data_IF_374526020779
#
_entry.id   IF_374526020779
#
_cell.length_a   1.000
_cell.length_b   1.000
_cell.length_c   1.000
_cell.angle_alpha   90.00
_cell.angle_beta   90.00
_cell.angle_gamma   90.00
#
_symmetry.space_group_name_H-M   'P 1'
#
loop_
_entity.id
_entity.type
_entity.pdbx_description
1 polymer ?
#
# COMPACT_ATOMS: atom_id res chain seq x y z
N UNK A 1 14.11 3.95 26.21
CA UNK A 1 14.43 4.16 25.20
C UNK A 1 14.32 5.19 24.47
N UNK A 2 15.30 6.11 23.60
CA UNK A 2 14.86 7.39 23.48
C UNK A 2 13.41 7.46 22.48
N UNK A 3 13.49 8.97 22.69
CA UNK A 3 11.87 9.42 22.03
C UNK A 3 12.08 8.83 20.54
N UNK A 4 13.27 9.21 19.91
CA UNK A 4 13.41 8.90 18.42
C UNK A 4 13.42 7.55 17.87
N UNK A 5 13.94 6.72 19.47
CA UNK A 5 14.05 5.17 18.78
C UNK A 5 12.03 4.42 19.02
N UNK A 6 11.14 5.56 19.61
CA UNK A 6 9.79 5.16 19.75
C UNK A 6 9.24 5.44 18.62
N UNK A 7 9.95 6.92 17.99
CA UNK A 7 8.90 7.76 16.72
C UNK A 7 9.74 6.57 15.66
N UNK A 8 10.96 6.49 15.58
CA UNK A 8 11.04 5.11 14.91
C UNK A 8 10.39 3.67 14.28
N UNK A 9 10.14 3.49 15.53
CA UNK A 9 9.47 1.60 15.54
C UNK A 9 8.06 2.25 15.31
N UNK A 10 7.37 3.22 15.48
CA UNK A 10 5.91 3.94 15.23
C UNK A 10 5.97 3.81 13.95
N UNK A 11 6.65 4.61 12.72
CA UNK A 11 6.98 4.69 11.54
C UNK A 11 7.15 3.32 10.80
N UNK A 12 8.62 2.52 11.65
CA UNK A 12 8.25 1.25 10.36
C UNK A 12 7.16 -0.01 11.07
N UNK A 13 6.33 0.48 11.58
CA UNK A 13 5.38 -0.32 11.84
C UNK A 13 4.11 -0.19 11.06
N UNK A 14 3.71 1.27 10.98
CA UNK A 14 2.76 2.11 9.61
C UNK A 14 3.67 1.56 8.12
N UNK A 15 4.92 1.68 7.77
CA UNK A 15 5.46 0.73 6.96
C UNK A 15 5.20 -0.12 6.62
N UNK A 16 5.45 -1.15 7.73
CA UNK A 16 4.94 -2.55 7.61
C UNK A 16 2.95 -2.74 7.19
N UNK A 17 2.79 -2.57 8.03
CA UNK A 17 1.16 -2.24 7.94
C UNK A 17 0.34 -1.92 6.29
N UNK A 18 1.08 -0.89 5.61
CA UNK A 18 0.74 0.04 4.48
C UNK A 18 1.08 -1.34 3.48
N UNK A 19 2.33 -1.69 3.92
CA UNK A 19 2.92 -2.65 2.53
C UNK A 19 1.91 -3.73 2.49
N UNK A 20 1.79 -4.71 4.28
CA UNK A 20 0.78 -5.73 4.02
C UNK A 20 -0.51 -5.28 3.08
N UNK A 21 -1.06 -3.87 3.26
CA UNK A 21 -2.43 -3.43 2.85
C UNK A 21 -2.26 -3.53 1.39
N UNK A 22 -1.04 -3.23 0.52
CA UNK A 22 -0.85 -3.02 -0.48
C UNK A 22 -0.73 -4.40 -1.27
N UNK A 23 0.02 -5.46 -0.64
CA UNK A 23 -0.42 -6.93 -0.84
C UNK A 23 -1.47 -7.86 -0.82
N UNK A 24 -2.27 -7.31 0.49
CA UNK A 24 -3.49 -7.89 0.32
C UNK A 24 -4.35 -7.40 -1.04
N UNK A 25 -4.52 -6.64 -1.30
CA UNK A 25 -5.00 -5.75 -2.14
C UNK A 25 -4.67 -6.29 -3.47
N UNK A 26 -3.59 -6.42 -4.12
CA UNK A 26 -2.98 -7.08 -5.20
C UNK A 26 -3.30 -8.91 -4.84
N UNK A 27 -3.37 -9.52 -4.13
CA UNK A 27 -3.89 -10.73 -3.72
C UNK A 27 -5.12 -11.13 -4.26
N UNK A 28 -6.10 -10.20 -3.61
CA UNK A 28 -7.80 -10.54 -3.84
C UNK A 28 -8.01 -10.11 -5.54
N UNK A 29 -7.30 -9.37 -6.13
CA UNK A 29 -7.37 -9.11 -7.62
C UNK A 29 -6.59 -9.92 -8.40
N UNK A 30 -5.72 -10.61 -7.77
CA UNK A 30 -5.13 -11.65 -9.00
C UNK A 30 -6.37 -12.59 -8.86
N UNK A 31 -7.02 -12.75 -7.90
CA UNK A 31 -7.86 -14.31 -8.00
C UNK A 31 -9.27 -14.68 -8.16
N UNK A 32 -9.18 -12.94 -9.29
CA UNK A 32 -10.72 -12.82 -9.77
C UNK A 32 -11.24 -13.28 -11.22
N UNK A 33 -10.01 -13.44 -11.79
CA UNK A 33 -9.91 -13.25 -13.41
C UNK A 33 -11.04 -14.72 -14.43
N UNK A 34 -11.67 -14.81 -14.23
CA UNK A 34 -12.47 -15.62 -14.84
C UNK A 34 -13.69 -14.80 -15.80
N UNK A 35 -13.38 -14.96 -16.80
CA UNK A 35 -13.65 -13.19 -18.03
C UNK A 35 -15.15 -14.28 -18.45
N UNK A 36 -16.38 -13.39 -18.30
CA UNK A 36 -17.59 -13.20 -19.14
C UNK A 36 -17.48 -11.38 -19.55
N UNK A 37 -17.92 -11.19 -20.88
CA UNK A 37 -18.26 -9.87 -21.10
C UNK A 37 -18.44 -8.93 -20.38
N UNK A 38 -19.57 -9.56 -19.65
CA UNK A 38 -20.12 -8.44 -18.94
C UNK A 38 -19.21 -7.97 -17.39
N UNK A 39 -18.63 -8.60 -16.94
CA UNK A 39 -17.42 -8.93 -15.70
C UNK A 39 -15.93 -8.03 -16.40
N UNK A 40 -16.00 -7.86 -17.69
CA UNK A 40 -14.75 -7.18 -18.28
C UNK A 40 -14.58 -5.14 -17.78
N UNK A 41 -16.36 -4.78 -17.96
CA UNK A 41 -16.60 -3.87 -17.52
C UNK A 41 -16.00 -3.10 -16.12
N UNK A 42 -16.50 -4.48 -15.06
CA UNK A 42 -16.31 -4.37 -13.94
C UNK A 42 -15.33 -4.23 -13.36
N UNK A 43 -14.19 -5.42 -14.02
CA UNK A 43 -13.01 -5.34 -14.16
C UNK A 43 -11.68 -4.29 -14.46
N UNK A 44 -12.18 -3.71 -15.21
CA UNK A 44 -11.73 -2.33 -15.67
C UNK A 44 -11.90 -1.16 -15.13
N UNK A 45 -13.04 -1.33 -14.25
CA UNK A 45 -13.37 -0.54 -13.23
C UNK A 45 -12.65 -0.30 -11.49
N UNK A 46 -12.34 -1.63 -11.41
CA UNK A 46 -11.63 -2.40 -10.75
C UNK A 46 -10.00 -1.96 -10.50
N UNK A 47 -9.84 -2.33 -11.86
CA UNK A 47 -8.04 -2.06 -12.34
C UNK A 47 -7.99 -0.53 -11.77
N UNK A 48 -9.41 0.34 -12.24
CA UNK A 48 -8.81 2.28 -11.87
C UNK A 48 -8.88 2.06 -10.65
N UNK A 49 -9.45 1.94 -10.09
CA UNK A 49 -10.20 2.16 -8.60
C UNK A 49 -8.69 1.16 -7.46
N UNK A 50 -8.12 0.05 -8.43
CA UNK A 50 -7.38 -0.61 -7.27
C UNK A 50 -5.64 0.27 -7.88
N UNK A 51 -5.60 0.70 -8.75
CA UNK A 51 -4.65 1.58 -9.36
C UNK A 51 -4.01 3.05 -8.30
N UNK A 52 -5.55 3.41 -8.37
CA UNK A 52 -5.41 4.55 -7.72
C UNK A 52 -5.12 4.35 -6.49
N UNK A 53 -5.55 3.51 -5.61
CA UNK A 53 -5.86 3.09 -3.88
C UNK A 53 -4.06 2.86 -4.18
N UNK A 54 -3.37 1.37 -4.76
CA UNK A 54 -2.00 1.63 -4.92
C UNK A 54 -0.95 3.24 -5.14
N UNK A 55 -1.34 3.82 -6.05
CA UNK A 55 -0.59 4.88 -6.51
C UNK A 55 -0.49 6.22 -4.63
N UNK A 56 -2.14 6.01 -4.26
CA UNK A 56 -2.48 6.24 -2.96
C UNK A 56 -1.58 6.02 -1.67
N UNK A 57 -1.14 4.26 -2.19
CA UNK A 57 -0.55 3.54 -0.46
C UNK A 57 1.04 3.65 -0.95
N UNK A 58 1.50 4.07 -2.06
CA UNK A 58 2.99 4.10 -2.56
C UNK A 58 3.53 5.38 -2.30
N UNK A 59 2.67 6.92 -2.25
CA UNK A 59 2.95 8.08 -2.13
C UNK A 59 2.90 8.08 -0.60
N UNK A 60 2.20 7.66 0.53
CA UNK A 60 2.37 7.62 1.57
C UNK A 60 3.33 6.59 2.36
N UNK A 61 3.58 5.42 2.07
CA UNK A 61 4.82 4.70 1.93
C UNK A 61 6.00 5.66 1.59
N UNK A 62 6.47 6.10 0.67
CA UNK A 62 7.36 7.18 0.15
C UNK A 62 7.40 7.95 1.26
N UNK A 63 6.84 9.07 1.89
CA UNK A 63 6.10 10.19 2.86
C UNK A 63 7.03 9.25 4.16
N UNK A 64 6.34 7.96 4.54
CA UNK A 64 7.25 7.78 5.85
C UNK A 64 8.44 6.89 6.00
N UNK A 65 9.26 6.58 4.41
CA UNK A 65 10.38 6.39 3.95
C UNK A 65 11.45 7.57 4.51
N UNK A 66 10.82 9.06 4.12
CA UNK A 66 11.60 9.72 4.03
C UNK A 66 11.38 10.54 5.56
N UNK A 67 10.96 10.32 6.44
CA UNK A 67 10.61 10.51 7.56
C UNK A 67 11.42 9.58 8.34
N UNK A 68 11.73 8.42 8.39
CA UNK A 68 12.64 7.59 8.98
C UNK A 68 14.18 7.85 8.47
N UNK A 69 14.37 8.38 6.93
CA UNK A 69 15.49 8.70 6.11
C UNK A 69 15.84 9.86 7.23
N UNK A 70 15.54 10.92 7.65
CA UNK A 70 15.31 11.88 8.45
C UNK A 70 16.22 11.86 9.81
N UNK A 71 15.11 10.57 10.74
CA UNK A 71 15.37 10.23 11.82
C UNK A 71 16.38 9.43 12.08
N UNK A 72 16.76 8.88 11.01
CA UNK A 72 18.46 8.06 10.67
C UNK A 72 20.01 8.38 10.56
N UNK A 73 19.42 9.86 10.11
CA UNK A 73 20.33 11.18 10.30
C UNK A 73 21.10 11.91 11.24
#
# INVERSE_FOLDING_TARGET
>A
MSQHDEDRAALQRQREELQARIDAIKSDYAGGLDADFEEQAQQLENAEVLEALLKQAYEELAQIDRQLDKLNR
#
